data_IF_953927903111
#
_entry.id   IF_953927903111
#
_cell.length_a   1.000
_cell.length_b   1.000
_cell.length_c   1.000
_cell.angle_alpha   90.00
_cell.angle_beta   90.00
_cell.angle_gamma   90.00
#
_symmetry.space_group_name_H-M   'P 1'
#
loop_
_entity.id
_entity.type
_entity.pdbx_description
1 polymer ?
#
# COMPACT_ATOMS: atom_id res chain seq x y z
N UNK A 1 -9.74 71.93 35.69
CA UNK A 1 -10.40 71.62 36.05
C UNK A 1 -11.09 70.35 35.34
N UNK A 2 -11.19 69.06 35.50
CA UNK A 2 -11.63 68.25 35.09
C UNK A 2 -12.90 67.84 36.20
N UNK A 3 -14.30 67.67 35.32
CA UNK A 3 -14.65 66.10 35.81
C UNK A 3 -15.82 65.59 34.18
N UNK A 4 -15.49 64.92 33.45
CA UNK A 4 -15.70 63.06 33.23
C UNK A 4 -17.10 62.55 33.09
N UNK A 5 -16.70 62.35 31.67
CA UNK A 5 -17.66 61.45 30.87
C UNK A 5 -18.20 60.35 31.55
N UNK A 6 -19.13 59.65 31.76
CA UNK A 6 -19.43 58.30 32.43
C UNK A 6 -20.04 57.38 30.49
N UNK A 7 -19.18 56.68 30.77
CA UNK A 7 -19.41 55.07 29.67
C UNK A 7 -19.70 53.99 30.14
N UNK A 8 -20.92 53.57 30.43
CA UNK A 8 -21.32 52.74 31.06
C UNK A 8 -20.87 51.46 30.24
N UNK A 9 -20.62 50.33 30.62
CA UNK A 9 -19.75 49.24 30.62
C UNK A 9 -20.58 48.19 30.80
N UNK A 10 -20.39 46.70 30.04
CA UNK A 10 -20.69 45.44 30.17
C UNK A 10 -19.18 44.77 29.76
N UNK A 11 -18.46 44.11 30.10
CA UNK A 11 -18.35 42.83 30.52
C UNK A 11 -18.81 41.48 29.78
N UNK A 12 -17.98 40.69 29.30
CA UNK A 12 -16.46 39.91 30.18
C UNK A 12 -16.75 38.76 28.96
N UNK A 13 -15.72 38.28 28.79
CA UNK A 13 -15.34 37.23 27.86
C UNK A 13 -14.13 37.20 27.42
N UNK A 14 -13.07 36.57 28.40
CA UNK A 14 -11.67 36.07 28.92
C UNK A 14 -12.30 34.78 29.12
N UNK A 15 -11.73 33.59 28.64
CA UNK A 15 -11.48 32.04 28.54
C UNK A 15 -11.16 31.15 26.99
N UNK A 16 -9.87 30.81 26.91
CA UNK A 16 -9.30 29.85 27.27
C UNK A 16 -9.67 28.56 26.35
N UNK A 17 -9.18 27.82 25.72
CA UNK A 17 -8.22 26.50 25.69
C UNK A 17 -9.31 25.31 25.18
N UNK A 18 -8.43 24.85 24.52
CA UNK A 18 -8.95 23.20 24.44
C UNK A 18 -10.19 23.03 23.26
N UNK A 19 -9.98 21.53 22.79
CA UNK A 19 -10.99 21.06 21.41
C UNK A 19 -10.30 20.89 20.46
N UNK A 20 -9.36 19.57 20.77
CA UNK A 20 -9.29 18.11 20.94
C UNK A 20 -11.02 17.93 20.63
N UNK A 21 -11.05 17.28 19.10
CA UNK A 21 -11.94 16.54 18.73
C UNK A 21 -11.30 15.48 18.09
N UNK A 22 -11.36 14.55 18.68
CA UNK A 22 -12.29 13.29 18.55
C UNK A 22 -12.78 12.67 17.87
N UNK A 23 -12.29 11.73 17.13
CA UNK A 23 -12.86 10.36 16.51
C UNK A 23 -12.27 9.23 17.34
N UNK A 24 -12.84 9.14 18.66
CA UNK A 24 -13.37 7.92 19.46
C UNK A 24 -13.72 6.76 18.83
N UNK A 25 -13.34 5.35 19.36
CA UNK A 25 -12.79 4.26 18.78
C UNK A 25 -14.39 3.82 18.13
N UNK A 26 -14.33 3.17 17.07
CA UNK A 26 -14.75 2.15 16.05
C UNK A 26 -13.93 0.89 16.26
N UNK A 27 -14.46 0.57 17.46
CA UNK A 27 -13.81 -1.02 17.56
C UNK A 27 -14.68 -1.75 16.34
N UNK A 28 -14.31 -2.16 15.27
CA UNK A 28 -14.61 -3.32 14.23
C UNK A 28 -13.29 -3.83 15.04
N UNK A 29 -13.69 -5.21 15.29
CA UNK A 29 -12.80 -6.27 15.73
C UNK A 29 -13.05 -7.07 14.57
N UNK A 30 -11.92 -7.73 13.44
CA UNK A 30 -12.03 -8.54 12.72
C UNK A 30 -11.56 -8.08 10.92
N UNK A 31 -11.55 -6.77 10.84
CA UNK A 31 -11.29 -6.60 9.31
C UNK A 31 -9.85 -6.13 9.31
N UNK A 32 -8.52 -7.34 9.65
CA UNK A 32 -7.40 -7.40 9.01
C UNK A 32 -7.28 -7.02 7.74
N UNK A 33 -7.78 -5.62 6.86
CA UNK A 33 -7.12 -5.59 5.58
C UNK A 33 -5.73 -4.79 6.51
N UNK A 34 -4.75 -5.42 4.80
CA UNK A 34 -3.20 -4.33 4.54
C UNK A 34 -3.37 -2.91 4.70
N UNK A 35 -2.34 -2.53 5.32
CA UNK A 35 -2.67 -0.97 5.32
C UNK A 35 -1.24 -0.63 5.58
N UNK A 36 -1.28 -0.35 4.06
CA UNK A 36 -0.19 0.08 3.84
C UNK A 36 0.70 1.02 4.66
N UNK A 37 -0.39 2.21 4.91
CA UNK A 37 -0.42 2.84 5.65
C UNK A 37 -0.18 2.98 7.39
N UNK A 38 -0.42 1.60 7.80
CA UNK A 38 0.02 0.97 9.46
C UNK A 38 1.17 -0.14 9.44
N UNK A 39 1.98 -0.01 8.33
CA UNK A 39 3.26 -1.19 8.70
C UNK A 39 3.99 -0.58 9.38
N UNK A 40 4.02 -0.77 10.99
CA UNK A 40 4.79 -0.06 11.41
C UNK A 40 6.92 -0.03 11.93
N UNK A 41 6.46 -1.46 10.76
CA UNK A 41 7.77 -1.35 10.37
C UNK A 41 8.18 -2.60 10.09
N UNK A 42 9.70 -3.00 9.23
CA UNK A 42 9.33 -4.16 8.59
C UNK A 42 9.70 -5.62 9.00
N UNK A 43 9.55 -5.58 10.24
CA UNK A 43 9.15 -6.68 11.19
C UNK A 43 7.89 -6.90 11.46
N UNK A 44 6.82 -5.75 11.71
CA UNK A 44 5.32 -6.09 11.11
C UNK A 44 4.66 -6.46 10.18
N UNK A 45 5.38 -5.94 9.50
CA UNK A 45 5.28 -6.96 7.49
C UNK A 45 5.51 -8.30 7.55
N UNK A 46 6.76 -8.58 8.14
CA UNK A 46 7.25 -10.04 8.45
C UNK A 46 6.31 -10.88 8.93
N UNK A 47 5.46 -10.67 9.86
CA UNK A 47 4.64 -11.12 10.80
C UNK A 47 3.00 -11.19 10.58
N UNK A 48 3.04 -10.45 9.42
CA UNK A 48 1.44 -10.45 8.75
C UNK A 48 1.21 -11.64 7.50
N UNK A 49 2.60 -11.62 7.03
CA UNK A 49 2.77 -12.48 5.82
C UNK A 49 3.33 -14.13 5.85
N UNK A 50 3.79 -14.44 7.02
CA UNK A 50 4.06 -15.35 7.40
C UNK A 50 3.15 -15.83 8.85
N UNK A 51 1.92 -16.88 8.29
CA UNK A 51 1.15 -17.84 8.70
C UNK A 51 2.35 -18.77 9.07
N UNK A 52 3.48 -19.00 9.19
CA UNK A 52 4.36 -20.03 9.70
C UNK A 52 5.49 -18.99 10.07
N UNK A 53 5.83 -19.51 11.83
CA UNK A 53 7.52 -19.12 12.07
C UNK A 53 8.12 -19.17 10.83
N UNK A 54 9.06 -18.02 10.57
CA UNK A 54 10.75 -18.20 9.83
C UNK A 54 10.91 -19.35 10.26
N UNK A 55 11.19 -20.14 9.23
CA UNK A 55 11.29 -21.90 9.64
C UNK A 55 13.14 -21.89 10.00
N UNK A 56 13.82 -20.60 10.30
CA UNK A 56 14.62 -20.44 11.29
C UNK A 56 14.69 -21.02 12.45
N UNK A 57 13.42 -21.28 13.31
CA UNK A 57 13.30 -21.48 14.71
C UNK A 57 12.77 -22.90 15.06
N UNK A 58 13.14 -23.71 14.15
CA UNK A 58 12.04 -24.96 14.73
C UNK A 58 12.81 -26.62 13.71
N UNK A 59 14.45 -26.54 13.88
CA UNK A 59 15.27 -27.69 13.77
C UNK A 59 16.20 -27.22 14.46
N UNK A 60 16.49 -28.08 15.99
CA UNK A 60 17.41 -28.51 16.59
C UNK A 60 18.25 -28.98 15.52
N UNK A 61 19.77 -28.20 14.93
CA UNK A 61 20.33 -29.39 14.08
C UNK A 61 21.40 -28.54 12.94
N UNK A 62 21.37 -27.57 13.18
CA UNK A 62 22.23 -26.99 11.85
C UNK A 62 23.52 -26.43 12.26
N UNK A 63 24.30 -27.65 12.00
CA UNK A 63 26.14 -27.46 12.24
C UNK A 63 26.52 -27.01 11.29
N UNK A 64 25.92 -25.60 10.24
CA UNK A 64 26.50 -24.77 9.45
C UNK A 64 26.80 -23.83 10.24
N UNK A 65 28.25 -23.32 9.80
CA UNK A 65 29.05 -22.18 10.75
C UNK A 65 28.49 -21.00 10.02
N UNK A 66 28.24 -19.97 10.80
CA UNK A 66 27.53 -18.83 10.96
C UNK A 66 28.91 -17.40 10.11
N UNK A 67 28.65 -17.96 8.99
CA UNK A 67 29.18 -17.18 7.79
C UNK A 67 29.05 -16.44 6.98
N UNK A 68 27.64 -16.44 6.92
CA UNK A 68 26.50 -15.15 6.21
C UNK A 68 25.80 -14.06 7.21
N UNK A 69 26.31 -13.99 8.40
CA UNK A 69 26.60 -12.41 9.21
C UNK A 69 27.53 -11.62 8.49
N UNK A 70 27.20 -11.62 7.14
CA UNK A 70 27.86 -10.13 6.53
C UNK A 70 26.55 -9.37 6.15
N UNK A 71 26.91 -8.38 6.65
CA UNK A 71 25.91 -7.58 6.72
C UNK A 71 25.67 -7.27 5.11
N UNK A 72 24.04 -7.19 4.81
CA UNK A 72 23.69 -7.07 2.95
C UNK A 72 24.61 -5.79 2.71
N UNK A 73 25.43 -5.91 2.03
CA UNK A 73 25.75 -4.39 1.26
C UNK A 73 24.89 -3.66 1.28
N UNK A 74 25.61 -1.79 1.86
CA UNK A 74 24.51 -1.40 1.90
C UNK A 74 23.64 -1.10 0.80
N UNK A 75 22.08 -1.29 0.98
CA UNK A 75 21.14 -1.07 -0.11
C UNK A 75 21.68 -0.31 -1.14
N UNK A 76 22.51 -0.37 -2.23
CA UNK A 76 22.14 0.44 -3.36
C UNK A 76 21.34 1.24 -3.89
N UNK A 77 20.76 2.77 -3.62
CA UNK A 77 20.09 3.53 -4.00
C UNK A 77 19.31 3.24 -5.40
N UNK A 78 20.03 2.92 -6.67
CA UNK A 78 19.87 2.50 -7.44
C UNK A 78 19.29 1.25 -7.72
N UNK A 79 19.30 -0.07 -6.67
CA UNK A 79 18.62 -0.81 -6.77
C UNK A 79 17.25 -0.71 -6.29
N UNK A 80 16.66 -0.02 -4.75
CA UNK A 80 15.72 0.11 -4.63
C UNK A 80 14.39 1.13 -5.99
N UNK A 81 15.48 2.02 -6.91
CA UNK A 81 15.19 3.01 -7.58
C UNK A 81 14.59 1.81 -8.64
N UNK A 82 15.47 0.70 -9.15
CA UNK A 82 14.60 -0.37 -10.04
C UNK A 82 13.63 -0.97 -10.12
N UNK A 83 13.50 -1.65 -8.51
CA UNK A 83 12.39 -1.90 -8.11
C UNK A 83 11.01 -1.21 -7.97
N UNK A 84 11.20 -0.14 -7.41
CA UNK A 84 9.97 0.97 -7.45
C UNK A 84 9.85 1.11 -9.05
N UNK A 85 10.28 1.07 -10.11
CA UNK A 85 9.80 1.46 -11.49
C UNK A 85 9.67 -0.49 -12.02
N UNK A 86 9.89 -1.18 -11.55
CA UNK A 86 9.07 -2.77 -11.65
C UNK A 86 7.70 -2.72 -10.76
N UNK A 87 8.23 -2.30 -9.70
CA UNK A 87 6.61 -2.44 -8.72
C UNK A 87 5.81 -0.97 -9.35
N UNK A 88 5.52 0.16 -10.86
CA UNK A 88 5.08 0.59 -11.00
C UNK A 88 4.59 -0.40 -12.45
N UNK A 89 5.54 -0.60 -13.34
CA UNK A 89 5.36 -1.36 -14.58
C UNK A 89 3.79 -2.69 -13.96
N UNK A 90 4.03 -3.16 -12.69
CA UNK A 90 2.97 -4.42 -12.09
C UNK A 90 1.54 -3.47 -12.05
N UNK A 91 1.43 -2.02 -11.69
CA UNK A 91 0.65 -1.70 -11.09
C UNK A 91 -0.08 -0.88 -12.37
N UNK A 92 1.04 -0.37 -13.17
CA UNK A 92 -0.10 -0.13 -14.06
C UNK A 92 -0.57 -1.37 -15.59
N UNK A 93 -1.56 -1.54 -14.86
CA UNK A 93 -1.96 -2.69 -15.61
C UNK A 93 -2.93 -2.73 -17.50
N UNK A 94 -2.80 -1.34 -17.48
CA UNK A 94 -3.10 -1.27 -19.40
C UNK A 94 -1.81 -0.97 -20.18
N UNK A 95 -0.63 -0.65 -18.68
CA UNK A 95 0.65 -0.67 -20.06
C UNK A 95 0.53 0.33 -20.76
N UNK A 96 -0.18 1.64 -20.24
CA UNK A 96 -0.39 3.27 -20.89
C UNK A 96 1.55 4.10 -20.44
N UNK A 97 1.85 3.64 -19.22
CA UNK A 97 2.87 4.49 -18.63
C UNK A 97 2.41 5.88 -17.83
N UNK A 98 0.82 5.17 -17.08
CA UNK A 98 0.52 6.18 -16.43
C UNK A 98 -0.39 4.64 -14.93
N UNK A 99 -0.63 5.44 -13.58
CA UNK A 99 -1.26 4.95 -12.95
C UNK A 99 -2.53 5.62 -12.57
N UNK A 100 -3.26 4.98 -12.73
CA UNK A 100 -4.77 5.27 -12.63
C UNK A 100 -5.59 5.36 -11.55
N UNK A 101 -6.02 5.95 -10.83
CA UNK A 101 -6.82 5.50 -9.58
C UNK A 101 -7.47 4.15 -9.44
N UNK A 102 -8.51 3.94 -11.02
CA UNK A 102 -9.16 2.43 -10.96
C UNK A 102 -8.05 1.29 -10.73
N UNK A 103 -6.67 1.64 -11.54
CA UNK A 103 -5.79 0.38 -11.29
C UNK A 103 -5.43 0.02 -9.93
N UNK A 104 -5.05 0.97 -9.47
CA UNK A 104 -4.47 1.22 -7.98
C UNK A 104 -5.71 0.20 -6.94
N UNK A 105 -6.82 0.96 -7.45
CA UNK A 105 -8.15 0.24 -6.32
C UNK A 105 -8.00 -1.80 -7.15
N UNK A 106 -8.17 -1.28 -8.56
CA UNK A 106 -8.42 -3.14 -9.06
C UNK A 106 -6.94 -3.85 -7.98
N UNK A 107 -5.94 -3.79 -8.43
CA UNK A 107 -5.00 -4.90 -7.91
C UNK A 107 -4.90 -4.68 -6.61
N UNK A 108 -5.02 -3.62 -5.47
CA UNK A 108 -4.66 -4.13 -4.20
C UNK A 108 -6.49 -4.57 -3.98
N UNK A 109 -7.77 -4.97 -4.65
CA UNK A 109 -8.75 -6.12 -4.50
C UNK A 109 -8.26 -7.22 -4.88
N UNK A 110 -7.28 -7.38 -5.96
CA UNK A 110 -6.61 -8.86 -6.27
C UNK A 110 -6.34 -9.30 -4.86
N UNK A 111 -4.79 -8.62 -4.54
CA UNK A 111 -3.88 -8.53 -3.31
C UNK A 111 -4.83 -9.03 -2.12
N UNK A 112 -5.83 -8.07 -1.57
CA UNK A 112 -7.08 -8.83 -0.85
C UNK A 112 -7.92 -10.05 -1.14
N UNK A 113 -7.81 -9.91 -2.34
CA UNK A 113 -8.04 -11.75 -2.44
C UNK A 113 -7.15 -12.65 -2.56
N UNK A 114 -6.42 -12.28 -2.65
CA UNK A 114 -5.20 -13.06 -2.66
C UNK A 114 -4.70 -13.56 -1.16
N UNK A 115 -5.11 -12.93 -0.17
CA UNK A 115 -4.60 -13.14 1.02
C UNK A 115 -6.02 -13.29 1.98
N UNK A 116 -7.33 -12.66 1.74
CA UNK A 116 -8.53 -13.41 2.57
C UNK A 116 -9.48 -13.83 1.57
N UNK A 117 -9.38 -14.62 0.59
CA UNK A 117 -10.17 -14.96 0.11
C UNK A 117 -11.43 -13.74 -0.42
N UNK A 118 -12.64 -14.83 -0.59
CA UNK A 118 -14.03 -13.85 -1.23
C UNK A 118 -14.69 -13.03 -0.50
N UNK A 119 -14.04 -13.61 0.82
CA UNK A 119 -15.04 -12.60 2.01
C UNK A 119 -14.64 -11.50 2.24
N UNK A 120 -13.81 -10.81 1.51
CA UNK A 120 -13.30 -9.56 1.44
C UNK A 120 -14.92 -8.00 1.24
N UNK A 121 -14.57 -7.45 2.16
CA UNK A 121 -15.55 -5.97 1.86
C UNK A 121 -14.49 -4.89 0.77
N UNK A 122 -15.11 -5.59 -0.28
CA UNK A 122 -14.78 -4.67 -1.71
C UNK A 122 -15.32 -3.41 -1.83
N UNK A 123 -16.03 -2.65 -1.05
CA UNK A 123 -16.41 -1.40 -0.78
C UNK A 123 -15.67 -0.72 -0.14
N UNK A 124 -15.43 -1.21 1.34
CA UNK A 124 -14.28 -0.58 2.13
C UNK A 124 -13.37 -0.12 1.56
N UNK A 125 -12.63 -1.54 0.66
CA UNK A 125 -11.45 -1.44 0.20
C UNK A 125 -11.19 -0.15 -0.79
N UNK A 126 -12.14 -0.23 -1.62
CA UNK A 126 -11.77 0.56 -2.90
C UNK A 126 -12.22 1.60 -2.48
N UNK A 127 -13.18 2.16 -1.35
CA UNK A 127 -13.24 3.68 -0.65
C UNK A 127 -12.00 3.86 -0.20
N UNK A 128 -11.07 2.95 0.33
CA UNK A 128 -9.97 3.25 0.77
C UNK A 128 -8.64 3.74 0.04
N UNK A 129 -8.80 2.79 -1.06
CA UNK A 129 -7.23 3.12 -1.95
C UNK A 129 -7.96 4.39 -2.81
N UNK A 130 -9.15 4.92 -3.22
CA UNK A 130 -9.42 6.14 -3.93
C UNK A 130 -8.83 6.93 -3.19
N UNK A 131 -9.41 7.36 -1.57
CA UNK A 131 -8.86 8.01 -0.93
C UNK A 131 -7.56 7.99 -0.65
N UNK A 132 -6.85 7.41 -0.59
CA UNK A 132 -5.25 7.19 -0.87
C UNK A 132 -4.80 7.77 -1.89
N UNK A 133 -5.27 7.40 -3.17
CA UNK A 133 -4.69 7.90 -4.60
C UNK A 133 -4.92 9.44 -4.55
N UNK A 134 -5.97 9.96 -4.04
CA UNK A 134 -6.76 11.45 -3.95
C UNK A 134 -5.70 12.27 -2.89
N UNK A 135 -5.06 11.55 -2.12
CA UNK A 135 -4.34 12.13 -0.84
C UNK A 135 -3.22 12.25 -1.13
N UNK A 136 -2.65 11.11 -1.81
CA UNK A 136 -1.17 10.77 -2.26
C UNK A 136 -0.57 11.15 -3.31
N UNK A 137 -1.68 11.21 -4.79
CA UNK A 137 -0.81 11.06 -5.61
C UNK A 137 -1.51 12.10 -6.79
N UNK A 138 -3.14 11.95 -6.65
CA UNK A 138 -3.54 13.06 -7.39
C UNK A 138 -5.02 13.06 -6.63
N UNK A 139 -4.94 14.82 -6.21
CA UNK A 139 -6.38 15.51 -5.99
C UNK A 139 -7.40 15.13 -6.82
N UNK A 140 -7.16 15.30 -7.78
CA UNK A 140 -8.16 15.66 -9.35
C UNK A 140 -8.78 14.12 -9.37
N UNK A 141 -8.07 13.02 -9.25
CA UNK A 141 -7.83 11.95 -9.48
C UNK A 141 -7.32 11.64 -11.04
N UNK A 142 -6.65 12.71 -11.48
CA UNK A 142 -6.08 12.42 -12.88
C UNK A 142 -4.62 11.25 -12.71
N UNK A 143 -4.70 10.51 -13.59
CA UNK A 143 -3.56 9.38 -14.03
C UNK A 143 -2.36 10.39 -13.74
N UNK A 144 -0.99 9.37 -13.38
CA UNK A 144 -0.15 9.92 -12.41
C UNK A 144 1.31 8.98 -13.40
N UNK A 145 2.29 10.06 -13.70
CA UNK A 145 3.13 9.33 -14.36
C UNK A 145 4.08 8.78 -13.34
N UNK A 146 5.00 8.18 -13.60
CA UNK A 146 6.11 7.28 -12.77
C UNK A 146 6.55 8.28 -11.60
N UNK A 147 7.67 9.54 -12.25
CA UNK A 147 7.87 9.92 -11.34
C UNK A 147 6.99 10.53 -10.18
N UNK A 148 5.94 11.13 -10.36
CA UNK A 148 4.73 11.22 -9.24
C UNK A 148 4.35 9.87 -8.57
N UNK A 149 4.61 8.62 -8.87
CA UNK A 149 4.47 7.55 -8.10
C UNK A 149 5.90 7.14 -7.50
N UNK A 150 6.99 7.50 -8.07
CA UNK A 150 8.23 7.37 -7.60
C UNK A 150 8.55 7.96 -6.31
N UNK A 151 8.22 9.45 -6.05
CA UNK A 151 8.16 9.97 -5.28
C UNK A 151 7.54 10.13 -3.65
N UNK A 152 6.30 9.36 -3.94
CA UNK A 152 5.42 8.78 -2.94
C UNK A 152 5.93 7.69 -2.70
N UNK A 153 6.58 6.46 -3.48
CA UNK A 153 7.22 5.08 -2.92
C UNK A 153 8.40 5.89 -1.86
N UNK A 154 9.23 6.83 -2.44
CA UNK A 154 10.44 6.89 -1.32
C UNK A 154 10.24 7.80 0.09
N UNK A 155 8.93 8.22 -0.33
CA UNK A 155 8.22 8.89 1.17
C UNK A 155 8.01 7.58 1.79
N UNK A 156 6.94 6.92 1.19
CA UNK A 156 6.71 5.86 1.83
C UNK A 156 7.77 4.58 2.63
N UNK A 157 8.57 4.43 1.30
CA UNK A 157 9.61 3.72 2.35
C UNK A 157 10.52 4.56 2.83
N UNK A 158 10.34 5.45 3.29
CA UNK A 158 11.50 6.19 4.29
C UNK A 158 10.97 6.37 5.75
N UNK A 159 9.11 6.40 5.35
CA UNK A 159 8.46 6.29 6.43
C UNK A 159 8.08 5.05 7.11
N UNK A 160 8.75 3.96 6.44
CA UNK A 160 8.31 2.74 6.93
C UNK A 160 9.42 1.89 7.50
N UNK A 161 10.71 2.43 6.69
CA UNK A 161 12.40 1.92 7.72
C UNK A 161 13.11 2.85 7.30
N UNK A 162 13.89 3.49 7.96
CA UNK A 162 15.06 4.38 7.46
C UNK A 162 16.27 3.60 6.56
N UNK A 163 16.19 1.77 7.14
CA UNK A 163 17.48 1.13 6.23
C UNK A 163 17.20 1.15 4.81
N UNK A 164 17.88 1.21 4.03
CA UNK A 164 17.93 1.17 2.69
C UNK A 164 17.68 -0.58 1.95
N UNK A 165 18.58 -1.69 3.15
CA UNK A 165 18.60 -2.89 2.32
C UNK A 165 17.03 -3.23 2.85
N UNK A 166 16.53 -2.79 4.47
CA UNK A 166 15.27 -3.06 4.81
C UNK A 166 13.95 -2.48 3.73
N UNK A 167 14.60 -1.43 3.08
CA UNK A 167 13.84 -0.60 1.87
C UNK A 167 13.82 -1.24 0.61
N UNK A 168 14.64 -2.29 0.19
CA UNK A 168 14.97 -3.24 -0.83
C UNK A 168 13.91 -4.62 -0.49
N UNK A 169 14.06 -5.04 1.01
CA UNK A 169 13.09 -6.16 1.01
C UNK A 169 11.49 -5.44 0.83
N UNK A 170 11.33 -4.77 1.74
CA UNK A 170 10.09 -4.15 1.23
C UNK A 170 9.41 -4.18 0.23
N UNK A 171 10.45 -3.66 -1.24
CA UNK A 171 9.71 -3.21 -2.50
C UNK A 171 9.93 -4.26 -3.25
N UNK A 172 10.48 -5.64 -2.85
CA UNK A 172 10.41 -6.86 -2.88
C UNK A 172 9.56 -7.81 -3.31
N UNK A 173 8.86 -7.48 -1.45
CA UNK A 173 7.74 -8.03 -1.29
C UNK A 173 6.22 -7.46 -2.09
N UNK A 174 6.36 -5.96 -2.41
CA UNK A 174 5.18 -5.23 -2.74
C UNK A 174 5.38 -6.26 -3.95
N UNK A 175 6.63 -6.25 -4.84
CA UNK A 175 6.36 -6.64 -6.02
C UNK A 175 5.82 -8.58 -6.24
N UNK A 176 6.62 -9.38 -4.86
CA UNK A 176 5.57 -10.25 -5.01
C UNK A 176 4.44 -10.64 -4.87
N UNK A 177 3.50 -9.66 -3.88
CA UNK A 177 2.23 -9.65 -3.89
C UNK A 177 1.45 -8.82 -5.22
N UNK A 178 2.06 -8.05 -5.99
CA UNK A 178 1.30 -7.42 -7.57
C UNK A 178 1.85 -8.98 -7.98
N UNK A 179 2.53 -9.65 -8.67
CA UNK A 179 2.54 -10.62 -9.08
C UNK A 179 1.64 -11.88 -9.07
N UNK A 180 1.52 -12.16 -7.85
CA UNK A 180 0.38 -12.83 -7.14
C UNK A 180 -0.83 -12.60 -7.47
N UNK A 181 -1.29 -11.23 -7.98
CA UNK A 181 -2.56 -10.71 -7.91
C UNK A 181 -2.84 -10.39 -9.18
N UNK A 182 -1.87 -10.38 -9.91
CA UNK A 182 -1.60 -10.26 -11.61
C UNK A 182 -2.51 -11.76 -11.85
N UNK A 183 -1.74 -12.55 -10.98
CA UNK A 183 -2.21 -13.82 -11.79
C UNK A 183 -3.49 -14.34 -11.32
N UNK A 184 -4.48 -13.44 -10.25
CA UNK A 184 -5.86 -13.27 -10.58
C UNK A 184 -6.76 -12.90 -11.09
N UNK A 185 -6.37 -11.94 -12.04
CA UNK A 185 -7.37 -12.12 -13.15
C UNK A 185 -7.44 -12.87 -13.96
N UNK A 186 -6.57 -13.77 -14.13
CA UNK A 186 -6.86 -15.42 -15.33
C UNK A 186 -7.42 -16.20 -14.13
N UNK A 187 -7.93 -15.97 -13.13
CA UNK A 187 -8.75 -17.13 -12.14
C UNK A 187 -10.31 -17.21 -12.48
N UNK A 188 -10.61 -17.68 -13.03
CA UNK A 188 -12.37 -17.37 -13.01
C UNK A 188 -12.92 -16.86 -11.77
N UNK A 189 -12.59 -17.98 -10.72
CA UNK A 189 -13.20 -17.72 -9.69
C UNK A 189 -13.06 -16.50 -8.98
N UNK A 190 -12.32 -15.87 -9.07
CA UNK A 190 -11.72 -14.24 -8.82
C UNK A 190 -12.35 -13.38 -9.67
N UNK A 191 -12.66 -13.87 -10.98
CA UNK A 191 -13.22 -12.84 -11.86
C UNK A 191 -14.04 -11.62 -11.10
N UNK A 192 -13.62 -10.27 -12.28
CA UNK A 192 -15.14 -9.56 -11.67
C UNK A 192 -15.18 -8.42 -13.04
N UNK A 193 -16.21 -8.04 -12.94
CA UNK A 193 -17.07 -7.25 -14.08
C UNK A 193 -15.69 -5.98 -14.62
N UNK A 194 -15.04 -5.73 -13.81
CA UNK A 194 -14.26 -4.55 -14.64
C UNK A 194 -12.78 -5.05 -14.98
N UNK A 195 -12.34 -6.42 -14.69
CA UNK A 195 -11.36 -7.36 -15.32
C UNK A 195 -10.72 -7.34 -16.46
N UNK A 196 -11.81 -7.47 -17.34
CA UNK A 196 -11.85 -7.50 -18.98
C UNK A 196 -10.81 -6.93 -19.74
N UNK A 197 -10.98 -5.12 -19.16
CA UNK A 197 -9.73 -4.33 -19.62
C UNK A 197 -8.19 -4.38 -19.28
N UNK A 198 -8.54 -5.30 -18.69
CA UNK A 198 -6.86 -5.43 -17.56
C UNK A 198 -6.00 -6.61 -18.11
N UNK A 199 -6.69 -7.82 -19.01
CA UNK A 199 -6.72 -9.04 -19.47
C UNK A 199 -6.13 -8.66 -20.68
N UNK A 200 -4.65 -8.73 -21.19
CA UNK A 200 -4.25 -8.99 -22.70
C UNK A 200 -5.30 -9.40 -23.28
N UNK A 201 -5.72 -8.99 -24.16
CA UNK A 201 -6.52 -8.96 -25.35
C UNK A 201 -6.66 -10.65 -25.83
N UNK A 202 -6.90 -11.57 -25.85
CA UNK A 202 -7.08 -12.93 -26.52
C UNK A 202 -6.55 -13.06 -27.60
N UNK A 203 -5.17 -13.51 -28.14
CA UNK A 203 -4.73 -13.90 -29.65
C UNK A 203 -5.49 -14.03 -29.92
N UNK A 204 -6.19 -13.25 -31.30
CA UNK A 204 -6.97 -13.85 -32.11
C UNK A 204 -6.74 -14.97 -32.78
N UNK A 205 -8.74 -15.55 -32.55
CA UNK A 205 -9.17 -16.98 -32.67
C UNK A 205 -7.98 -17.85 -33.76
N UNK A 206 -6.94 -18.75 -33.36
CA UNK A 206 -6.68 -19.73 -34.58
C UNK A 206 -5.85 -20.51 -33.99
N UNK A 207 -5.65 -21.32 -32.90
CA UNK A 207 -5.01 -22.49 -32.71
C UNK A 207 -6.45 -22.92 -32.19
N UNK A 208 -6.49 -24.41 -33.24
CA UNK A 208 -7.40 -25.96 -32.83
C UNK A 208 -6.22 -27.02 -32.45
N UNK A 209 -6.17 -27.19 -31.18
CA UNK A 209 -5.70 -28.26 -30.49
C UNK A 209 -6.90 -29.42 -30.99
N UNK A 210 -6.76 -30.01 -32.37
CA UNK A 210 -7.42 -30.99 -32.77
C UNK A 210 -6.71 -32.45 -31.85
N UNK A 211 -7.62 -32.98 -31.09
CA UNK A 211 -7.24 -34.39 -30.39
C UNK A 211 -6.01 -35.12 -30.30
#
# INVERSE_FOLDING_TARGET
>A
WRPTSKVGGATTGSGAAMGASQFGPMQSKDSRTLDIGRLKSASEACRLFSGAPCGCLLMTGCSQPLSYLEDPPPGDDSRVEALVQELFLLQDLNSDGFLEEGELVTLNEKIALSHYGKDIDRLVLRRKYRKLFREHLSPSGEPVPYEMFRRYMTDVLSGLDPDPGAQEMIVEQFITEAKAARALFHCESFASSGDARFLPMPFAEGVIIMG
#
